data_IF_399854857040
#
_entry.id   IF_399854857040
#
_cell.length_a   1.000
_cell.length_b   1.000
_cell.length_c   1.000
_cell.angle_alpha   90.00
_cell.angle_beta   90.00
_cell.angle_gamma   90.00
#
_symmetry.space_group_name_H-M   'P 1'
#
loop_
_entity.id
_entity.type
_entity.pdbx_description
1 polymer ?
#
# COMPACT_ATOMS: atom_id res chain seq x y z
N UNK A 1 -0.53 14.57 13.78
CA UNK A 1 -0.04 12.98 12.93
C UNK A 1 -1.48 13.28 12.15
N UNK A 2 -1.25 13.10 10.87
CA UNK A 2 -2.40 13.57 9.59
C UNK A 2 -2.81 11.88 9.75
N UNK A 3 -3.61 11.61 10.82
CA UNK A 3 -4.44 10.12 10.42
C UNK A 3 -5.21 9.95 9.25
N UNK A 4 -4.44 9.52 8.67
CA UNK A 4 -5.20 8.41 6.80
C UNK A 4 -6.27 8.13 8.40
N UNK A 5 -7.42 8.00 7.37
CA UNK A 5 -8.46 6.91 7.69
C UNK A 5 -8.45 5.59 7.21
N UNK A 6 -8.80 4.61 7.47
CA UNK A 6 -8.69 3.28 7.65
C UNK A 6 -8.52 2.75 6.25
N UNK A 7 -10.15 3.14 5.43
CA UNK A 7 -10.19 3.26 3.96
C UNK A 7 -8.61 3.34 3.53
N UNK A 8 -8.53 4.87 3.53
CA UNK A 8 -7.10 5.82 3.20
C UNK A 8 -5.48 4.29 3.33
N UNK A 9 -5.54 3.85 4.18
CA UNK A 9 -4.79 2.91 5.00
C UNK A 9 -4.73 1.56 4.32
N UNK A 10 -5.68 1.15 3.96
CA UNK A 10 -6.25 -0.22 3.00
C UNK A 10 -5.55 -0.06 1.65
N UNK A 11 -6.18 1.33 1.22
CA UNK A 11 -6.24 1.67 -0.05
C UNK A 11 -4.78 2.26 -0.45
N UNK A 12 -3.46 2.81 0.63
CA UNK A 12 -2.29 2.91 0.04
C UNK A 12 -1.62 1.58 0.33
N UNK A 13 -1.89 0.78 1.48
CA UNK A 13 -1.42 -1.06 1.77
C UNK A 13 -1.39 -1.51 0.32
N UNK A 14 -2.91 -1.68 -0.34
CA UNK A 14 -2.84 -2.43 -1.37
C UNK A 14 -2.27 -1.79 -2.84
N UNK A 15 -1.78 -0.75 -3.05
CA UNK A 15 -1.49 0.11 -3.74
C UNK A 15 0.69 0.15 -3.68
N UNK A 16 0.56 -0.26 -2.50
CA UNK A 16 1.74 -0.84 -2.40
C UNK A 16 2.48 -1.95 -2.53
N UNK A 17 1.49 -3.01 -2.09
CA UNK A 17 2.18 -4.08 -2.19
C UNK A 17 1.72 -4.27 -3.71
N UNK A 18 0.76 -4.27 -4.57
CA UNK A 18 0.47 -4.48 -6.23
C UNK A 18 1.43 -3.90 -6.62
N UNK A 19 1.82 -2.81 -6.24
CA UNK A 19 3.73 -2.10 -7.04
C UNK A 19 4.55 -3.37 -6.04
N UNK A 20 4.90 -3.23 -5.17
CA UNK A 20 5.88 -4.53 -5.02
C UNK A 20 5.41 -5.71 -6.03
N UNK A 21 4.73 -6.04 -5.66
CA UNK A 21 4.70 -7.48 -6.56
C UNK A 21 4.79 -7.02 -8.36
N UNK A 22 4.42 -6.34 -8.70
CA UNK A 22 4.31 -6.12 -10.36
C UNK A 22 5.11 -5.03 -11.11
N UNK A 23 5.77 -3.93 -9.82
CA UNK A 23 6.97 -2.85 -10.62
C UNK A 23 6.24 -1.94 -11.22
N UNK A 24 4.68 -2.19 -11.24
CA UNK A 24 3.81 -1.22 -12.21
C UNK A 24 2.91 -0.36 -11.78
N UNK A 25 3.07 0.92 -12.52
CA UNK A 25 1.81 1.99 -11.64
C UNK A 25 -0.02 1.46 -11.05
N UNK A 26 -0.27 2.19 -10.32
CA UNK A 26 -1.65 0.67 -9.88
C UNK A 26 -2.49 1.87 -9.97
N UNK A 27 -3.66 1.67 -10.68
CA UNK A 27 -4.82 1.67 -11.19
C UNK A 27 -6.20 1.70 -10.19
N UNK A 28 -6.80 2.54 -10.19
CA UNK A 28 -8.05 2.23 -9.04
C UNK A 28 -8.63 0.96 -9.47
N UNK A 29 -9.19 0.56 -10.83
CA UNK A 29 -9.47 -0.48 -11.11
C UNK A 29 -8.97 -1.90 -10.78
N UNK A 30 -7.53 -1.84 -10.62
CA UNK A 30 -6.69 -2.83 -10.42
C UNK A 30 -7.08 -3.11 -8.60
N UNK A 31 -7.40 -2.45 -7.78
CA UNK A 31 -7.22 -1.96 -6.15
C UNK A 31 -8.98 -2.67 -6.28
N UNK A 32 -10.22 -2.39 -7.25
CA UNK A 32 -10.93 -3.06 -6.71
C UNK A 32 -11.83 -4.49 -7.23
N UNK A 33 -10.95 -4.75 -8.18
CA UNK A 33 -10.95 -6.43 -8.95
C UNK A 33 -10.75 -6.64 -7.70
N UNK A 34 -9.23 -6.72 -7.43
CA UNK A 34 -8.10 -7.59 -6.52
C UNK A 34 -8.13 -7.78 -5.37
N UNK A 35 -8.37 -6.40 -4.88
CA UNK A 35 -9.10 -6.37 -3.09
C UNK A 35 -10.20 -6.14 -2.38
N UNK A 36 -11.12 -6.15 -3.37
CA UNK A 36 -12.57 -5.91 -2.92
C UNK A 36 -12.60 -4.98 -1.87
N UNK A 37 -11.97 -3.79 -1.47
CA UNK A 37 -12.66 -2.71 -0.60
C UNK A 37 -14.12 -2.07 0.04
N UNK A 38 -15.18 -2.51 -1.18
CA UNK A 38 -16.09 -2.57 -0.90
C UNK A 38 -16.73 -1.27 -1.45
N UNK A 39 -15.82 0.10 -2.60
CA UNK A 39 -15.88 0.91 -2.50
C UNK A 39 -15.64 0.76 -4.25
N UNK A 40 -16.28 1.55 -4.89
CA UNK A 40 -15.98 1.67 -6.25
C UNK A 40 -14.98 2.60 -7.11
N UNK A 41 -14.01 2.08 -8.14
CA UNK A 41 -13.70 3.11 -8.45
C UNK A 41 -13.16 4.36 -8.96
N UNK A 42 -14.29 5.47 -8.64
CA UNK A 42 -14.15 6.14 -8.54
C UNK A 42 -13.95 6.93 -7.31
N UNK A 43 -14.65 6.19 -6.44
CA UNK A 43 -14.24 6.32 -4.88
C UNK A 43 -12.97 6.21 -4.59
N UNK A 44 -12.23 5.30 -4.92
CA UNK A 44 -10.82 4.91 -5.08
C UNK A 44 -9.96 5.92 -5.37
N UNK A 45 -10.17 6.11 -6.98
CA UNK A 45 -9.58 7.81 -7.41
C UNK A 45 -9.66 8.99 -6.66
N UNK A 46 -10.99 9.06 -6.30
CA UNK A 46 -10.88 10.13 -5.30
C UNK A 46 -9.68 10.18 -3.74
N UNK A 47 -9.89 8.79 -3.08
CA UNK A 47 -8.79 8.63 -2.05
C UNK A 47 -7.72 8.56 -2.37
N UNK A 48 -7.17 8.01 -3.81
CA UNK A 48 -6.33 8.19 -4.34
C UNK A 48 -5.59 9.40 -4.28
N UNK A 49 -6.50 10.57 -5.08
CA UNK A 49 -5.86 11.78 -5.14
C UNK A 49 -5.83 12.15 -3.33
N UNK A 50 -6.65 12.01 -2.41
CA UNK A 50 -6.14 12.87 -1.05
C UNK A 50 -5.15 12.48 -0.60
N UNK A 51 -4.82 10.85 -1.01
CA UNK A 51 -3.56 10.22 -0.10
C UNK A 51 -2.34 10.76 -1.26
N UNK A 52 -2.27 11.98 -2.67
CA UNK A 52 -1.56 12.44 -3.70
C UNK A 52 -0.59 13.62 -2.66
N UNK A 53 -2.39 14.26 -2.34
CA UNK A 53 -1.89 15.87 -1.45
C UNK A 53 -1.68 15.69 -0.16
N UNK A 54 -2.09 14.50 0.32
CA UNK A 54 -0.89 14.18 1.56
C UNK A 54 0.31 13.78 1.17
N UNK A 55 0.82 13.57 0.57
CA UNK A 55 2.26 13.28 -0.33
C UNK A 55 2.37 11.87 0.27
N UNK A 56 1.28 10.66 0.49
CA UNK A 56 2.10 9.72 0.27
C UNK A 56 1.81 8.64 -0.85
N UNK A 57 1.09 8.80 -1.98
CA UNK A 57 1.40 8.51 -3.08
C UNK A 57 1.86 10.00 -4.39
N UNK A 58 2.63 9.70 -5.06
CA UNK A 58 2.65 10.20 -6.55
C UNK A 58 2.39 10.07 -7.55
N UNK A 59 2.30 11.05 -8.38
CA UNK A 59 1.65 11.24 -9.77
C UNK A 59 2.55 11.11 -10.89
N UNK A 60 2.45 10.27 -11.71
CA UNK A 60 3.00 10.14 -12.65
C UNK A 60 3.31 10.73 -13.70
N UNK A 61 1.73 10.52 -14.27
CA UNK A 61 0.99 10.89 -15.43
C UNK A 61 -0.76 11.35 -15.19
N UNK A 62 -1.42 12.06 -15.97
CA UNK A 62 -2.42 12.45 -15.89
C UNK A 62 -3.27 10.71 -16.28
N UNK A 63 -2.46 9.75 -16.75
CA UNK A 63 -3.74 8.54 -16.98
C UNK A 63 -3.47 7.34 -16.33
N UNK A 64 -1.95 7.00 -15.93
CA UNK A 64 -1.24 6.10 -15.52
C UNK A 64 -1.31 5.35 -14.33
N UNK A 65 -1.96 5.80 -13.71
CA UNK A 65 -2.14 5.11 -12.23
C UNK A 65 -1.00 6.05 -11.32
N UNK A 66 -0.92 5.30 -9.62
CA UNK A 66 -0.11 5.76 -8.77
C UNK A 66 0.89 4.81 -8.46
N UNK A 67 2.25 6.02 -7.90
CA UNK A 67 2.76 5.27 -7.52
C UNK A 67 3.49 5.36 -5.75
N UNK A 68 3.48 5.08 -4.72
CA UNK A 68 3.90 4.77 -3.57
C UNK A 68 5.47 5.90 -3.28
N UNK A 69 4.79 7.01 -2.40
CA UNK A 69 5.83 7.96 -2.47
C UNK A 69 7.16 7.52 -1.15
N UNK A 70 8.02 7.41 -1.13
CA UNK A 70 8.96 7.40 0.17
C UNK A 70 8.40 7.67 1.49
N UNK A 71 7.54 8.64 1.99
CA UNK A 71 6.45 8.86 2.81
C UNK A 71 5.20 7.49 3.23
N UNK A 72 4.78 7.56 1.92
CA UNK A 72 4.18 6.46 1.63
C UNK A 72 4.36 5.10 2.27
N UNK A 73 5.60 4.60 1.81
CA UNK A 73 6.29 3.61 2.27
C UNK A 73 6.70 3.81 4.06
N UNK A 74 7.44 4.64 3.83
CA UNK A 74 7.37 4.52 5.56
C UNK A 74 6.33 4.48 6.12
N UNK A 75 5.49 5.17 6.10
CA UNK A 75 4.13 5.14 6.50
C UNK A 75 3.31 3.84 6.73
N UNK A 76 3.22 2.83 5.45
CA UNK A 76 3.21 1.41 5.38
C UNK A 76 3.92 0.69 6.34
N UNK A 77 5.32 0.52 6.38
CA UNK A 77 6.48 -0.07 7.03
C UNK A 77 6.12 -0.11 8.73
N UNK A 78 5.84 1.61 8.85
CA UNK A 78 5.39 1.73 10.25
C UNK A 78 4.33 1.00 10.89
N UNK A 79 3.02 1.00 9.96
CA UNK A 79 1.87 1.07 10.83
C UNK A 79 1.31 -0.35 10.67
N UNK A 80 1.44 -0.80 9.03
CA UNK A 80 0.91 -1.90 8.28
C UNK A 80 1.91 -3.23 8.41
N UNK A 81 3.15 -3.06 8.05
CA UNK A 81 4.17 -4.07 8.02
C UNK A 81 4.63 -4.69 9.34
N UNK A 82 4.64 -3.86 10.67
CA UNK A 82 4.89 -4.08 12.02
C UNK A 82 3.75 -5.19 12.57
N UNK A 83 2.67 -5.20 12.10
CA UNK A 83 1.51 -5.96 12.41
C UNK A 83 1.62 -7.37 11.78
N UNK A 84 2.24 -7.19 10.83
CA UNK A 84 2.69 -8.61 10.16
C UNK A 84 4.23 -9.34 10.77
N UNK A 85 4.94 -8.94 11.24
CA UNK A 85 6.19 -9.35 11.50
C UNK A 85 6.26 -10.33 13.43
N UNK A 86 4.26 -10.75 13.78
CA UNK A 86 4.60 -11.52 14.41
C UNK A 86 4.00 -12.83 14.84
N UNK A 87 4.05 -12.82 13.20
CA UNK A 87 3.68 -13.82 12.68
C UNK A 87 4.64 -15.06 12.88
N UNK A 88 5.17 -15.62 13.99
CA UNK A 88 6.19 -16.89 14.25
C UNK A 88 5.76 -17.92 13.59
N UNK A 89 6.68 -17.89 12.44
CA UNK A 89 6.75 -19.13 11.58
C UNK A 89 8.62 -19.35 10.93
N UNK A 90 8.99 -18.66 10.67
CA UNK A 90 10.55 -18.69 10.72
C UNK A 90 11.76 -18.58 11.70
N UNK A 91 11.22 -18.71 12.66
CA UNK A 91 12.92 -19.43 13.72
C UNK A 91 12.98 -20.64 13.34
N UNK A 92 13.59 -21.52 11.95
CA UNK A 92 14.52 -22.51 11.68
C UNK A 92 15.69 -22.08 11.97
N UNK A 93 16.76 -22.69 12.03
CA UNK A 93 17.79 -22.82 11.61
C UNK A 93 19.23 -21.57 11.28
N UNK A 94 19.31 -21.47 12.55
CA UNK A 94 20.88 -21.25 12.63
C UNK A 94 22.07 -21.77 13.73
N UNK A 95 22.70 -22.78 13.52
CA UNK A 95 23.37 -23.37 14.31
C UNK A 95 23.38 -24.19 15.02
N UNK A 96 23.62 -25.44 14.79
CA UNK A 96 24.67 -26.22 15.19
C UNK A 96 25.26 -27.33 14.39
N UNK A 97 26.51 -26.71 14.53
CA UNK A 97 27.21 -27.65 13.46
C UNK A 97 29.14 -27.28 14.02
N UNK A 98 29.31 -27.68 15.26
CA UNK A 98 30.57 -28.17 15.67
C UNK A 98 29.95 -29.91 16.62
#
# INVERSE_FOLDING_TARGET
>A
MDELTQRQIDILTAIIREHTETGQLVGSDIIEKKYKLGVSPATIRNEMVALETKGYLQKTHVSSGRLPSPKGYRFFINNVMKEKELSTVDEVAYKHSI
#
